data_IF_787158124702
#
_entry.id   IF_787158124702
#
_cell.length_a   1.000
_cell.length_b   1.000
_cell.length_c   1.000
_cell.angle_alpha   90.00
_cell.angle_beta   90.00
_cell.angle_gamma   90.00
#
_symmetry.space_group_name_H-M   'P 1'
#
loop_
_entity.id
_entity.type
_entity.pdbx_description
1 polymer ?
#
# COMPACT_ATOMS: atom_id res chain seq x y z
N UNK A 1 -13.47 6.32 13.43
CA UNK A 1 -13.30 4.54 12.75
C UNK A 1 -12.07 4.08 11.54
N UNK A 2 -11.33 3.36 12.08
CA UNK A 2 -10.40 2.39 11.67
C UNK A 2 -10.79 2.22 9.88
N UNK A 3 -9.74 2.32 9.02
CA UNK A 3 -9.95 2.22 7.55
C UNK A 3 -9.74 0.89 6.95
N UNK A 4 -9.37 0.11 8.17
CA UNK A 4 -9.32 -1.39 8.21
C UNK A 4 -10.43 -2.30 9.12
N UNK A 5 -10.69 -3.88 8.79
CA UNK A 5 -11.51 -4.56 9.99
C UNK A 5 -10.96 -4.74 10.93
N UNK A 6 -11.58 -5.27 11.63
CA UNK A 6 -11.11 -5.55 13.13
C UNK A 6 -9.70 -6.77 12.61
N UNK A 7 -9.78 -7.87 11.98
CA UNK A 7 -9.33 -8.89 11.96
C UNK A 7 -8.09 -8.49 11.00
N UNK A 8 -8.08 -7.50 10.15
CA UNK A 8 -7.10 -6.95 9.05
C UNK A 8 -5.97 -5.94 10.27
N UNK A 9 -6.54 -5.57 11.34
CA UNK A 9 -6.03 -4.68 12.10
C UNK A 9 -4.99 -5.26 13.13
N UNK A 10 -5.62 -6.98 13.84
CA UNK A 10 -4.73 -8.18 14.68
C UNK A 10 -3.63 -8.50 13.95
N UNK A 11 -4.24 -8.39 12.27
CA UNK A 11 -3.23 -9.64 11.54
C UNK A 11 -1.67 -8.30 11.22
N UNK A 12 -1.65 -7.43 10.92
CA UNK A 12 -0.95 -6.04 11.04
C UNK A 12 -0.22 -5.74 12.47
N UNK A 13 -0.77 -6.04 13.44
CA UNK A 13 -0.58 -5.81 14.72
C UNK A 13 0.64 -6.79 14.97
N UNK A 14 0.34 -7.96 14.88
CA UNK A 14 1.16 -9.48 15.27
C UNK A 14 2.27 -9.57 14.65
N UNK A 15 2.46 -8.17 13.08
CA UNK A 15 3.60 -8.46 12.14
C UNK A 15 4.19 -7.32 12.26
N UNK A 16 4.04 -6.47 13.07
CA UNK A 16 4.83 -5.26 13.55
C UNK A 16 5.03 -5.34 14.99
N UNK A 17 4.26 -6.21 16.23
CA UNK A 17 4.64 -5.63 17.38
C UNK A 17 6.24 -5.72 18.25
N UNK A 18 6.87 -7.14 17.83
CA UNK A 18 8.13 -7.25 18.22
C UNK A 18 9.23 -6.17 17.23
N UNK A 19 9.08 -5.62 16.33
CA UNK A 19 10.06 -4.83 15.88
C UNK A 19 10.08 -3.69 16.77
N UNK A 20 11.85 -3.54 16.81
CA UNK A 20 12.34 -3.10 17.07
C UNK A 20 12.63 -1.73 17.96
N UNK A 21 11.89 -0.59 16.84
CA UNK A 21 11.69 0.42 16.85
C UNK A 21 10.56 0.82 17.86
N UNK A 22 9.59 -0.45 18.56
CA UNK A 22 8.49 0.26 19.31
C UNK A 22 9.46 -0.06 20.99
N UNK A 23 10.38 -0.81 20.63
CA UNK A 23 11.46 -0.53 22.08
C UNK A 23 12.32 0.38 22.41
N UNK A 24 12.54 0.63 23.62
CA UNK A 24 13.62 1.63 23.69
C UNK A 24 14.42 1.19 25.56
N UNK A 25 15.70 1.27 25.47
CA UNK A 25 16.09 0.99 26.66
C UNK A 25 15.65 2.25 28.38
N UNK A 26 14.32 2.66 27.85
CA UNK A 26 13.93 3.71 28.91
C UNK A 26 13.07 3.44 30.13
N UNK A 27 13.26 3.74 31.04
CA UNK A 27 12.40 3.51 32.01
C UNK A 27 11.54 4.71 32.25
N UNK A 28 11.01 4.76 31.12
CA UNK A 28 9.52 5.59 30.38
C UNK A 28 8.89 4.51 29.39
N UNK A 29 7.54 4.30 30.07
CA UNK A 29 6.99 2.73 29.68
C UNK A 29 6.47 4.13 28.32
N UNK A 30 6.26 3.25 27.32
CA UNK A 30 5.95 3.95 25.89
C UNK A 30 4.53 3.29 26.02
N UNK A 31 3.94 4.08 24.63
CA UNK A 31 2.09 3.78 24.29
C UNK A 31 2.36 2.34 23.71
N UNK A 32 1.27 1.67 23.98
CA UNK A 32 1.37 0.06 23.26
C UNK A 32 1.45 0.19 21.85
N UNK A 33 1.92 -0.61 21.50
CA UNK A 33 1.86 -0.82 19.82
C UNK A 33 0.28 -0.63 19.06
N UNK A 34 -0.68 -1.44 20.05
CA UNK A 34 -1.66 -1.26 19.41
C UNK A 34 -2.40 -0.12 19.25
N UNK A 35 -2.07 0.53 20.17
CA UNK A 35 -2.51 2.25 20.24
C UNK A 35 -1.73 3.28 19.22
N UNK A 36 -0.18 2.67 19.17
CA UNK A 36 0.25 3.87 18.07
C UNK A 36 -0.29 3.33 16.66
N UNK A 37 -0.40 1.80 16.37
CA UNK A 37 -0.62 1.31 15.05
C UNK A 37 -2.10 1.85 14.63
N UNK A 38 -3.34 1.88 15.97
CA UNK A 38 -4.69 2.41 15.59
C UNK A 38 -4.78 4.13 15.56
N UNK A 39 -4.29 4.91 15.91
CA UNK A 39 -3.86 6.39 16.20
C UNK A 39 -3.16 6.43 14.62
N UNK A 40 -2.56 5.70 13.86
CA UNK A 40 -1.86 6.01 12.43
C UNK A 40 -2.66 5.33 11.43
N UNK A 41 -3.53 4.26 11.49
CA UNK A 41 -4.44 4.09 11.10
C UNK A 41 -6.01 4.91 10.91
N UNK A 42 -6.11 5.26 11.73
CA UNK A 42 -6.95 6.52 11.81
C UNK A 42 -6.26 7.47 11.38
N UNK A 43 -5.23 8.05 11.68
CA UNK A 43 -4.83 9.08 10.69
C UNK A 43 -4.75 9.06 9.12
N UNK A 44 -4.51 7.62 8.41
CA UNK A 44 -4.32 7.70 7.60
C UNK A 44 -6.12 6.96 6.63
N UNK A 45 -6.85 6.77 7.97
CA UNK A 45 -8.36 6.86 6.91
C UNK A 45 -9.39 7.97 7.05
N UNK A 46 -8.46 9.20 6.94
CA UNK A 46 -8.66 10.74 7.40
C UNK A 46 -8.26 11.78 5.23
N UNK A 47 -9.05 12.76 5.31
CA UNK A 47 -8.56 13.16 4.31
C UNK A 47 -9.00 14.60 4.86
N UNK A 48 -8.38 15.76 3.96
CA UNK A 48 -8.52 17.34 4.14
C UNK A 48 -7.89 17.63 5.41
N UNK A 49 -8.92 18.50 6.15
CA UNK A 49 -9.13 19.07 7.11
C UNK A 49 -9.10 17.81 8.56
N UNK A 50 -10.01 17.36 8.23
CA UNK A 50 -9.97 15.73 9.57
C UNK A 50 -8.75 14.73 9.62
N UNK A 51 -7.97 14.95 8.39
CA UNK A 51 -6.43 14.60 8.81
C UNK A 51 -5.39 15.45 9.11
N UNK A 52 -5.74 16.26 9.93
CA UNK A 52 -5.08 17.38 10.83
C UNK A 52 -4.28 16.90 11.85
N UNK A 53 -2.85 17.43 12.46
CA UNK A 53 -2.32 16.10 13.37
C UNK A 53 -3.36 16.83 14.90
N UNK A 54 -3.60 17.91 15.02
CA UNK A 54 -4.48 18.77 15.74
C UNK A 54 -5.64 17.62 16.24
N UNK A 55 -6.32 17.59 15.38
CA UNK A 55 -7.59 16.60 15.43
C UNK A 55 -7.66 15.45 16.07
N UNK A 56 -6.86 14.61 15.02
CA UNK A 56 -6.37 13.33 15.39
C UNK A 56 -5.80 13.36 16.56
N UNK A 57 -4.85 13.85 17.21
CA UNK A 57 -4.32 13.94 18.68
C UNK A 57 -5.48 14.17 19.58
N UNK A 58 -6.29 15.35 19.85
CA UNK A 58 -7.44 15.36 20.40
C UNK A 58 -8.28 14.39 20.52
N UNK A 59 -8.55 13.91 19.39
CA UNK A 59 -9.47 12.08 19.56
C UNK A 59 -8.92 11.13 20.08
N UNK A 60 -7.29 10.94 19.93
CA UNK A 60 -6.59 10.14 20.47
C UNK A 60 -6.37 10.52 22.30
N UNK A 61 -6.40 11.34 22.45
CA UNK A 61 -6.22 11.56 23.88
C UNK A 61 -4.74 11.52 24.00
N UNK A 62 -3.87 12.55 23.11
CA UNK A 62 -2.42 12.38 22.89
C UNK A 62 -1.73 13.58 22.34
N UNK A 63 -0.71 13.96 22.52
CA UNK A 63 0.20 14.98 21.58
C UNK A 63 -0.27 14.84 20.23
N UNK A 64 0.16 16.07 19.99
CA UNK A 64 0.52 15.84 18.02
C UNK A 64 2.05 15.72 18.15
N UNK A 65 3.01 15.64 18.47
CA UNK A 65 4.23 15.10 18.40
C UNK A 65 3.85 13.39 18.70
N UNK A 66 3.16 13.06 19.80
CA UNK A 66 2.66 11.34 19.72
C UNK A 66 1.77 11.17 18.38
N UNK A 67 1.12 11.71 18.19
CA UNK A 67 0.78 11.13 16.80
C UNK A 67 1.63 10.99 15.48
N UNK A 68 2.67 12.42 15.12
CA UNK A 68 3.60 11.89 14.40
C UNK A 68 4.76 10.80 14.51
N UNK A 69 5.02 10.84 15.76
CA UNK A 69 6.24 9.85 16.62
C UNK A 69 5.55 8.78 16.15
N UNK A 70 4.02 7.70 16.56
CA UNK A 70 3.27 6.79 16.23
C UNK A 70 3.47 6.47 14.60
N UNK A 71 2.70 7.42 13.87
CA UNK A 71 2.63 7.24 12.13
C UNK A 71 4.44 7.04 12.11
N UNK A 72 5.50 7.43 12.14
CA UNK A 72 6.94 7.29 11.95
C UNK A 72 7.12 5.84 12.25
N UNK A 73 7.03 5.72 13.29
CA UNK A 73 7.14 4.27 13.65
C UNK A 73 6.54 3.24 13.23
N UNK A 74 5.07 3.57 13.13
CA UNK A 74 4.31 2.19 12.46
C UNK A 74 4.97 1.78 10.80
N UNK A 75 4.87 3.25 10.22
CA UNK A 75 5.52 2.94 8.91
C UNK A 75 7.04 2.76 8.50
N UNK A 76 8.02 2.99 9.65
CA UNK A 76 9.09 2.12 9.74
C UNK A 76 9.24 1.13 10.03
N UNK A 77 8.29 0.00 10.82
CA UNK A 77 7.71 -1.26 10.85
C UNK A 77 6.88 -1.92 9.61
N UNK A 78 6.30 -0.88 9.06
CA UNK A 78 5.30 -1.87 8.08
C UNK A 78 6.49 -1.60 7.06
N UNK A 79 7.34 -0.90 6.50
CA UNK A 79 8.14 -0.49 5.55
C UNK A 79 9.62 -1.89 6.19
N UNK A 80 9.56 -1.92 7.05
CA UNK A 80 10.79 -3.59 6.97
C UNK A 80 10.05 -4.77 6.47
N UNK A 81 8.56 -4.88 6.25
CA UNK A 81 7.78 -6.24 5.68
C UNK A 81 8.46 -5.93 3.86
N UNK A 82 8.86 -4.52 3.65
CA UNK A 82 8.08 -4.20 1.72
C UNK A 82 9.03 -5.86 1.15
N UNK A 83 10.38 -5.94 1.23
CA UNK A 83 10.41 -7.37 0.66
C UNK A 83 9.98 -8.72 0.78
N UNK A 84 9.23 -9.05 1.97
CA UNK A 84 8.46 -10.00 2.36
C UNK A 84 7.23 -10.06 1.25
N UNK A 85 6.94 -8.94 0.97
CA UNK A 85 5.54 -8.92 0.40
C UNK A 85 5.44 -8.21 -0.86
N UNK A 86 6.32 -6.89 -0.96
CA UNK A 86 6.53 -6.40 -2.58
C UNK A 86 7.72 -6.66 -3.08
N UNK A 87 7.38 -8.27 -3.52
CA UNK A 87 8.81 -8.63 -4.52
C UNK A 87 7.99 -8.85 -6.05
N UNK A 88 8.64 -8.93 -6.71
CA UNK A 88 8.54 -9.81 -8.14
C UNK A 88 7.96 -10.76 -8.23
N UNK A 89 7.32 -11.49 -8.73
CA UNK A 89 6.65 -12.95 -9.01
C UNK A 89 7.92 -13.97 -9.34
N UNK A 90 7.81 -14.71 -8.81
CA UNK A 90 9.25 -16.17 -8.83
C UNK A 90 8.38 -16.57 -10.51
N UNK A 91 9.57 -17.70 -11.13
CA UNK A 91 8.97 -17.84 -12.83
C UNK A 91 7.90 -19.16 -12.26
N UNK A 92 8.08 -19.48 -10.88
CA UNK A 92 6.97 -20.54 -10.92
C UNK A 92 5.53 -19.93 -10.89
N UNK A 93 5.55 -18.50 -9.80
CA UNK A 93 4.42 -17.87 -9.71
C UNK A 93 3.71 -17.22 -10.76
N UNK A 94 4.73 -16.61 -11.96
CA UNK A 94 4.21 -16.46 -13.05
C UNK A 94 3.73 -17.63 -13.88
N UNK A 95 4.34 -18.89 -13.77
CA UNK A 95 3.44 -19.68 -14.37
C UNK A 95 2.30 -20.50 -14.02
N UNK A 96 1.84 -20.15 -12.64
CA UNK A 96 0.73 -20.13 -12.25
C UNK A 96 -0.25 -19.42 -12.94
N UNK A 97 -0.17 -17.73 -12.51
CA UNK A 97 -0.73 -17.07 -13.10
C UNK A 97 -0.75 -16.99 -14.67
N UNK A 98 0.11 -17.01 -15.28
CA UNK A 98 -0.29 -17.49 -16.68
C UNK A 98 -1.19 -18.71 -17.39
N UNK A 99 -0.78 -19.91 -16.16
CA UNK A 99 -2.11 -20.75 -16.56
C UNK A 99 -3.44 -20.47 -16.09
N UNK A 100 -3.73 -19.27 -15.21
CA UNK A 100 -5.08 -18.89 -14.56
C UNK A 100 -5.42 -18.14 -15.61
N UNK A 101 -4.95 -17.07 -16.20
CA UNK A 101 -5.02 -16.24 -17.28
C UNK A 101 -5.58 -17.07 -18.67
N UNK A 102 -4.72 -18.37 -19.21
CA UNK A 102 -5.07 -19.17 -20.28
C UNK A 102 -6.18 -19.72 -19.88
N UNK A 103 -6.74 -20.27 -18.72
CA UNK A 103 -7.99 -21.11 -18.58
C UNK A 103 -8.99 -19.83 -18.41
N UNK A 104 -9.15 -18.59 -17.94
CA UNK A 104 -10.00 -18.04 -17.80
C UNK A 104 -10.39 -16.64 -18.69
N UNK A 105 -9.67 -16.34 -19.93
CA UNK A 105 -9.51 -15.31 -20.77
C UNK A 105 -9.21 -15.93 -21.85
N UNK A 106 -8.39 -17.50 -22.36
CA UNK A 106 -8.04 -17.69 -23.30
C UNK A 106 -7.57 -17.22 -24.12
N UNK A 107 -5.99 -16.05 -23.90
CA UNK A 107 -4.66 -15.69 -24.26
C UNK A 107 -3.99 -16.84 -24.85
N UNK A 108 -4.19 -18.20 -25.02
CA UNK A 108 -3.42 -18.89 -25.75
C UNK A 108 -2.25 -18.37 -26.81
N UNK A 109 -0.88 -18.73 -26.09
CA UNK A 109 0.49 -18.84 -27.25
C UNK A 109 0.89 -17.66 -26.60
N UNK A 110 1.75 -16.23 -28.05
CA UNK A 110 2.89 -15.47 -28.04
C UNK A 110 2.21 -14.05 -26.57
N UNK A 111 0.64 -13.78 -26.54
CA UNK A 111 0.39 -13.21 -25.38
C UNK A 111 0.55 -13.83 -24.14
N UNK A 112 1.22 -14.94 -23.91
CA UNK A 112 1.11 -15.78 -22.49
C UNK A 112 2.64 -15.38 -21.95
N UNK A 113 3.80 -15.21 -22.69
CA UNK A 113 4.83 -14.11 -22.06
C UNK A 113 5.02 -12.85 -22.34
N UNK A 114 3.73 -12.20 -21.89
CA UNK A 114 3.42 -10.32 -22.05
C UNK A 114 4.47 -10.36 -20.69
N UNK A 115 4.29 -9.04 -20.74
CA UNK A 115 4.92 -8.15 -20.02
C UNK A 115 4.17 -7.68 -18.59
N UNK A 116 4.20 -7.69 -17.12
CA UNK A 116 3.81 -7.21 -15.92
C UNK A 116 4.12 -5.79 -15.90
N UNK A 117 2.45 -5.29 -16.53
CA UNK A 117 2.01 -4.07 -16.21
C UNK A 117 1.39 -3.29 -14.94
N UNK A 118 2.34 -2.15 -13.99
CA UNK A 118 1.36 -2.08 -13.32
C UNK A 118 0.46 -0.80 -13.58
N UNK A 119 -0.42 -0.82 -12.98
CA UNK A 119 -1.69 -0.17 -13.15
C UNK A 119 -1.23 1.38 -13.07
N UNK A 120 -1.54 2.40 -14.69
CA UNK A 120 -1.01 3.77 -14.93
C UNK A 120 0.05 3.93 -15.95
N UNK A 121 1.37 2.60 -15.95
CA UNK A 121 2.10 2.17 -16.74
C UNK A 121 1.02 2.96 -18.66
N UNK A 122 1.74 3.56 -19.49
CA UNK A 122 0.99 4.09 -20.95
C UNK A 122 1.86 3.05 -21.80
N UNK A 123 1.01 2.29 -22.30
CA UNK A 123 1.81 1.71 -23.61
C UNK A 123 1.74 2.65 -24.80
N UNK A 124 3.05 3.41 -25.07
CA UNK A 124 3.01 4.65 -25.59
C UNK A 124 3.08 3.73 -27.55
N UNK A 125 2.07 4.42 -28.06
CA UNK A 125 1.64 4.43 -29.78
C UNK A 125 2.35 4.76 -30.65
N UNK A 126 3.10 4.55 -31.24
CA UNK A 126 3.62 5.49 -32.20
C UNK A 126 2.68 6.27 -33.25
N UNK A 127 1.84 6.18 -33.20
CA UNK A 127 0.93 6.75 -34.15
C UNK A 127 -1.06 6.69 -33.45
N UNK A 128 -1.50 7.83 -33.85
CA UNK A 128 -2.67 7.80 -33.73
C UNK A 128 -3.49 6.61 -33.91
N UNK A 129 -4.29 5.89 -33.15
CA UNK A 129 -5.32 4.82 -33.69
C UNK A 129 -6.24 5.29 -34.65
N UNK A 130 -6.53 4.46 -35.56
CA UNK A 130 -7.28 5.08 -36.70
C UNK A 130 -8.77 5.05 -36.23
N UNK A 131 -9.14 3.82 -35.59
CA UNK A 131 -10.40 3.60 -34.81
C UNK A 131 -10.53 4.01 -33.46
N UNK A 132 -11.33 5.35 -32.94
CA UNK A 132 -11.56 6.31 -31.77
C UNK A 132 -10.14 6.60 -31.05
N UNK A 133 -9.06 7.20 -32.10
CA UNK A 133 -7.57 7.83 -31.69
C UNK A 133 -7.97 8.60 -30.89
N UNK A 134 -8.84 9.30 -30.58
CA UNK A 134 -8.79 10.32 -29.43
C UNK A 134 -9.29 10.07 -27.72
N UNK A 135 -9.46 8.70 -28.22
CA UNK A 135 -9.61 8.39 -27.11
C UNK A 135 -8.62 7.56 -26.01
N UNK A 136 -7.51 7.31 -27.16
CA UNK A 136 -6.60 7.00 -26.78
C UNK A 136 -5.68 7.96 -26.72
N UNK A 137 -5.83 9.35 -26.27
CA UNK A 137 -5.09 10.34 -26.32
C UNK A 137 -4.71 10.59 -24.76
N UNK A 138 -3.56 10.64 -24.16
CA UNK A 138 -3.22 10.46 -22.95
C UNK A 138 -2.79 11.82 -22.12
N UNK A 139 -3.34 12.03 -20.83
CA UNK A 139 -2.95 13.03 -20.56
C UNK A 139 -1.31 13.94 -20.40
N UNK A 140 -0.73 12.87 -20.81
CA UNK A 140 0.99 12.94 -21.32
C UNK A 140 1.08 13.39 -22.66
N UNK A 141 0.35 13.72 -23.37
CA UNK A 141 0.47 14.55 -24.46
C UNK A 141 1.21 12.92 -25.59
N UNK A 142 0.73 11.81 -25.18
CA UNK A 142 1.31 10.67 -26.16
C UNK A 142 -0.01 9.44 -26.10
N UNK A 143 -0.14 8.91 -27.08
CA UNK A 143 -1.65 7.68 -27.87
C UNK A 143 -1.17 6.66 -26.47
N UNK A 144 -2.08 6.13 -26.29
CA UNK A 144 -1.67 4.90 -25.30
C UNK A 144 -2.76 4.39 -24.62
#
# INVERSE_FOLDING_TARGET
MLCVSPTVFQVILSLIEDHPIFYNESNNSQAPVEVQLGVTLYRMGRYGNGASVEDIAWIAGCSEGAVELYTKRCFTAIESLHDDYVHPPTDAEKEVEKCWIDQHLGFKGTWREGWVMYDGTIVVLYAKPGLNGDAYYTRKANYG
#
